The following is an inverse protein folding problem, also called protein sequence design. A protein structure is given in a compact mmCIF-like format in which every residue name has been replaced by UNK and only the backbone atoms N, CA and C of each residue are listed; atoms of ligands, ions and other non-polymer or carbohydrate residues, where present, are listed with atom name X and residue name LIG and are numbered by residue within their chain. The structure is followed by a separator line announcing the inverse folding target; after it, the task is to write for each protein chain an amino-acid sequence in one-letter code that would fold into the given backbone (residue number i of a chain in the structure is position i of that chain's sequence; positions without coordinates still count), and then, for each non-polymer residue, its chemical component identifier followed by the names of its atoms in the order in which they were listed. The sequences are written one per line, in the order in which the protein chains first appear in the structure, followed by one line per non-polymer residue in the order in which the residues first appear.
data_IF_545623797579
#
_entry.id   IF_545623797579
#
_cell.length_a   1.000
_cell.length_b   1.000
_cell.length_c   1.000
_cell.angle_alpha   90.00
_cell.angle_beta   90.00
_cell.angle_gamma   90.00
#
_symmetry.space_group_name_H-M   'P 1'
#
loop_
_entity.id
_entity.type
_entity.pdbx_description
1 polymer ?
#
# COMPACT_ATOMS: atom_id res chain seq x y z
N UNK A 1 -22.37 -19.16 -28.43
CA UNK A 1 -20.87 -19.28 -28.42
C UNK A 1 -20.20 -18.00 -27.48
N UNK A 2 -20.43 -18.23 -26.36
CA UNK A 2 -20.49 -17.15 -25.09
C UNK A 2 -18.96 -16.61 -25.32
N UNK A 3 -18.76 -15.45 -25.39
CA UNK A 3 -17.17 -14.90 -25.07
C UNK A 3 -17.02 -15.00 -23.76
N UNK A 4 -16.59 -15.86 -23.10
CA UNK A 4 -16.44 -15.19 -21.89
C UNK A 4 -15.28 -14.30 -21.45
N UNK A 5 -15.94 -12.74 -21.08
CA UNK A 5 -15.09 -11.60 -20.99
C UNK A 5 -14.01 -11.67 -20.49
N UNK A 6 -12.48 -11.69 -20.83
CA UNK A 6 -11.37 -11.87 -20.14
C UNK A 6 -11.06 -10.70 -19.03
N UNK A 7 -11.32 -11.50 -17.83
CA UNK A 7 -11.75 -10.40 -17.03
C UNK A 7 -10.29 -10.02 -16.58
N UNK A 8 -9.96 -8.69 -16.39
CA UNK A 8 -8.43 -8.54 -16.32
C UNK A 8 -7.95 -8.89 -14.85
N UNK A 9 -7.40 -9.11 -14.73
CA UNK A 9 -7.05 -9.85 -13.01
C UNK A 9 -5.69 -9.17 -13.06
N UNK A 10 -6.08 -8.36 -11.54
CA UNK A 10 -4.60 -7.58 -11.10
C UNK A 10 -4.34 -8.37 -9.77
N UNK A 11 -3.54 -9.31 -10.21
CA UNK A 11 -2.08 -9.72 -9.29
C UNK A 11 -2.26 -8.90 -7.90
N UNK A 12 -2.58 -9.72 -6.46
CA UNK A 12 -2.09 -9.41 -5.21
C UNK A 12 -1.55 -10.19 -4.48
N UNK A 13 0.18 -10.54 -4.88
CA UNK A 13 1.16 -11.81 -4.54
C UNK A 13 1.41 -10.86 -3.17
N UNK A 14 1.50 -9.82 -3.31
CA UNK A 14 2.24 -8.97 -2.02
C UNK A 14 1.95 -7.79 -1.42
N UNK A 15 1.79 -7.37 -0.30
CA UNK A 15 1.01 -6.38 0.39
C UNK A 15 2.56 -5.82 1.06
N UNK A 16 2.82 -4.42 0.43
CA UNK A 16 4.14 -3.99 1.40
C UNK A 16 3.53 -2.63 2.18
N UNK A 17 3.79 -3.05 3.54
CA UNK A 17 3.26 -1.70 4.77
C UNK A 17 4.46 -0.77 5.17
N UNK A 18 3.66 0.49 4.76
CA UNK A 18 4.99 1.64 5.25
C UNK A 18 4.22 2.47 6.32
N UNK A 19 4.77 3.14 7.13
CA UNK A 19 4.20 3.81 8.05
C UNK A 19 3.71 5.37 7.65
N UNK A 20 2.43 5.83 7.57
CA UNK A 20 2.01 7.10 7.14
C UNK A 20 3.25 8.01 7.53
N UNK A 21 3.58 8.08 9.15
CA UNK A 21 4.71 8.57 9.55
C UNK A 21 5.91 9.12 8.67
N UNK A 22 5.86 8.45 8.02
CA UNK A 22 7.59 7.97 6.93
C UNK A 22 7.24 7.93 5.54
N UNK A 23 6.93 9.42 5.17
CA UNK A 23 6.49 9.88 3.71
C UNK A 23 8.25 9.38 2.77
N UNK A 24 9.11 9.53 3.45
CA UNK A 24 10.32 9.41 2.67
C UNK A 24 10.79 7.92 2.08
N UNK A 25 9.66 7.09 2.91
CA UNK A 25 10.26 5.42 2.65
C UNK A 25 9.05 5.35 1.22
N UNK A 26 8.00 5.67 1.28
CA UNK A 26 7.08 6.17 -0.67
C UNK A 26 7.67 5.56 -2.10
N UNK A 27 9.24 6.32 -1.93
CA UNK A 27 9.95 6.20 -3.42
C UNK A 27 10.33 4.84 -3.39
N UNK A 28 11.10 4.41 -2.24
CA UNK A 28 11.64 3.02 -1.74
C UNK A 28 10.31 1.80 -2.06
N UNK A 29 9.33 1.59 -1.22
CA UNK A 29 8.10 0.92 -1.43
C UNK A 29 8.03 0.57 -2.54
N UNK A 30 7.29 2.12 -3.77
CA UNK A 30 6.89 1.63 -5.18
C UNK A 30 8.10 1.08 -5.59
N UNK A 31 9.62 1.33 -5.64
CA UNK A 31 10.90 1.01 -6.19
C UNK A 31 10.78 -0.75 -6.28
N UNK A 32 10.40 -1.05 -4.91
CA UNK A 32 10.68 -2.47 -4.49
C UNK A 32 9.49 -3.41 -4.83
N UNK A 33 8.29 -2.71 -5.76
CA UNK A 33 7.51 -3.52 -7.31
C UNK A 33 6.32 -4.33 -6.34
N UNK A 34 5.70 -3.96 -5.04
CA UNK A 34 5.06 -4.69 -4.54
C UNK A 34 3.81 -4.71 -5.51
N UNK A 35 2.65 -5.63 -5.69
CA UNK A 35 1.21 -5.75 -6.00
C UNK A 35 0.74 -4.88 -5.54
N UNK A 36 0.48 -4.32 -4.49
CA UNK A 36 -0.13 -3.37 -3.41
C UNK A 36 1.09 -2.66 -2.30
N UNK A 37 1.02 -1.30 -2.24
CA UNK A 37 1.44 -0.69 -1.13
C UNK A 37 0.48 0.08 -0.47
N UNK A 38 0.59 -0.33 0.91
CA UNK A 38 -0.26 -0.03 1.97
C UNK A 38 0.78 1.50 2.73
N UNK A 39 -0.43 2.31 3.39
CA UNK A 39 -0.10 3.51 3.86
C UNK A 39 -0.52 3.19 5.11
N UNK A 40 0.27 2.31 6.35
CA UNK A 40 -0.56 2.09 7.59
C UNK A 40 -0.88 3.50 8.45
N UNK A 41 -1.84 3.75 8.66
CA UNK A 41 -2.84 4.83 10.19
C UNK A 41 -2.85 4.01 11.36
N UNK A 42 -2.74 2.57 11.08
CA UNK A 42 -3.23 2.31 12.82
C UNK A 42 -1.98 1.77 13.65
N UNK A 43 -1.91 0.51 13.53
CA UNK A 43 -1.07 -0.31 14.62
C UNK A 43 0.45 0.01 14.21
N UNK A 44 1.18 0.60 13.05
CA UNK A 44 2.25 1.15 13.09
C UNK A 44 2.81 2.44 13.40
N UNK A 45 1.73 3.20 14.30
CA UNK A 45 2.30 4.44 14.32
C UNK A 45 1.55 4.59 15.90
N UNK A 46 2.65 5.28 15.97
CA UNK A 46 2.46 6.15 17.87
C UNK A 46 0.97 6.49 18.08
N UNK A 47 0.39 6.36 18.78
CA UNK A 47 -0.96 7.30 19.17
C UNK A 47 -0.66 8.42 19.05
N UNK A 48 -0.12 9.51 19.35
CA UNK A 48 0.59 11.15 19.31
C UNK A 48 0.67 11.24 17.77
N UNK A 49 0.95 10.34 16.73
CA UNK A 49 0.79 10.55 15.47
C UNK A 49 0.66 10.23 14.64
N UNK A 50 -0.98 9.84 15.07
CA UNK A 50 -1.81 9.26 14.05
C UNK A 50 -2.26 10.86 13.11
N UNK A 51 -2.52 11.93 13.62
CA UNK A 51 -2.56 12.99 13.10
C UNK A 51 -1.30 13.55 12.34
N UNK A 52 -0.19 13.41 12.60
CA UNK A 52 0.73 13.96 11.46
C UNK A 52 0.62 12.66 10.59
N UNK A 53 0.41 11.88 10.67
CA UNK A 53 0.82 10.22 9.47
C UNK A 53 -0.45 10.43 8.50
N UNK A 54 -1.36 11.20 8.74
CA UNK A 54 -2.45 11.35 7.72
C UNK A 54 -2.00 12.68 6.63
N UNK A 55 -1.07 13.60 7.15
CA UNK A 55 -0.76 14.95 6.25
C UNK A 55 0.20 14.27 5.11
#
# INVERSE_FOLDING_TARGET
MDTITQANIRPRRSFLFVPGTGPQLFPKALAAAPDIVCVDLEDAIAPNDKVSARE
#
